data_IF_754412048540
#
_entry.id   IF_754412048540
#
_cell.length_a   1.000
_cell.length_b   1.000
_cell.length_c   1.000
_cell.angle_alpha   90.00
_cell.angle_beta   90.00
_cell.angle_gamma   90.00
#
_symmetry.space_group_name_H-M   'P 1'
#
loop_
_entity.id
_entity.type
_entity.pdbx_description
1 polymer ?
#
# COMPACT_ATOMS: atom_id res chain seq x y z
N UNK A 1 20.81 -28.88 71.27
CA UNK A 1 21.86 -28.56 71.90
C UNK A 1 22.49 -28.37 70.53
N UNK A 2 22.53 -26.57 69.63
CA UNK A 2 23.10 -25.83 68.55
C UNK A 2 22.98 -26.46 67.09
N UNK A 3 22.28 -26.38 66.16
CA UNK A 3 22.97 -24.84 65.26
C UNK A 3 23.20 -25.46 63.71
N UNK A 4 22.61 -24.64 62.99
CA UNK A 4 23.34 -23.98 61.42
C UNK A 4 22.84 -25.35 60.78
N UNK A 5 21.66 -24.67 59.69
CA UNK A 5 21.79 -23.98 58.29
C UNK A 5 21.79 -24.78 56.78
N UNK A 6 20.90 -24.63 56.31
CA UNK A 6 20.98 -23.92 55.02
C UNK A 6 19.74 -24.69 54.44
N UNK A 7 18.51 -23.85 54.90
CA UNK A 7 17.37 -23.76 54.12
C UNK A 7 17.79 -22.97 52.70
N UNK A 8 17.59 -23.40 51.73
CA UNK A 8 17.50 -21.80 50.73
C UNK A 8 15.80 -21.75 50.62
N UNK A 9 15.38 -20.75 50.45
CA UNK A 9 13.81 -19.93 50.32
C UNK A 9 14.06 -20.16 49.04
N UNK A 10 12.38 -20.72 49.32
CA UNK A 10 11.78 -20.76 47.29
C UNK A 10 10.65 -19.56 47.79
N UNK A 11 10.67 -18.52 48.14
CA UNK A 11 9.64 -17.42 47.87
C UNK A 11 9.47 -17.33 46.46
N UNK A 12 8.19 -17.37 46.53
CA UNK A 12 7.17 -17.59 45.24
C UNK A 12 6.63 -16.03 45.01
N UNK A 13 8.24 -15.56 43.89
CA UNK A 13 7.64 -14.25 43.36
C UNK A 13 7.02 -14.92 42.27
N UNK A 14 5.39 -14.21 42.04
CA UNK A 14 4.66 -13.76 40.79
C UNK A 14 5.45 -12.89 40.18
N UNK A 15 5.99 -12.94 38.98
CA UNK A 15 6.12 -12.04 38.32
C UNK A 15 5.59 -12.19 37.16
N UNK A 16 4.27 -11.72 37.21
CA UNK A 16 3.57 -11.55 35.59
C UNK A 16 4.30 -10.66 34.89
N UNK A 17 4.71 -10.99 34.24
CA UNK A 17 5.60 -10.58 32.82
C UNK A 17 4.33 -10.08 32.16
N UNK A 18 3.55 -8.99 31.68
CA UNK A 18 2.85 -8.78 30.85
C UNK A 18 3.67 -8.93 29.00
N UNK A 19 3.62 -9.73 28.39
CA UNK A 19 4.02 -9.93 27.14
C UNK A 19 3.13 -9.10 26.03
N UNK A 20 3.31 -7.87 25.96
CA UNK A 20 2.38 -7.03 24.94
C UNK A 20 2.97 -7.78 23.64
N UNK A 21 2.56 -8.67 23.04
CA UNK A 21 3.09 -8.51 21.48
C UNK A 21 2.41 -8.34 20.80
N UNK A 22 3.18 -7.39 20.09
CA UNK A 22 2.77 -6.68 18.78
C UNK A 22 3.04 -7.56 16.98
N UNK A 23 2.36 -8.18 17.21
CA UNK A 23 2.13 -9.08 15.85
C UNK A 23 1.62 -8.55 15.13
N UNK A 24 2.22 -7.89 13.64
CA UNK A 24 2.09 -7.31 12.55
C UNK A 24 1.65 -8.63 12.00
N UNK A 25 0.35 -8.88 11.59
CA UNK A 25 -0.03 -10.02 10.06
C UNK A 25 0.23 -10.94 10.39
N UNK A 26 -0.23 -11.80 10.97
CA UNK A 26 -0.43 -13.29 10.56
C UNK A 26 -1.94 -13.79 10.31
N UNK A 27 -2.46 -14.11 9.21
CA UNK A 27 -3.60 -14.50 9.90
C UNK A 27 -3.82 -16.56 10.17
N UNK A 28 -4.06 -15.99 11.24
CA UNK A 28 -4.52 -17.22 12.33
C UNK A 28 -5.59 -17.71 12.48
N UNK A 29 -6.27 -18.62 12.02
CA UNK A 29 -7.57 -19.46 12.69
C UNK A 29 -6.92 -19.70 14.14
N UNK A 30 -7.62 -19.24 15.08
CA UNK A 30 -7.65 -19.73 16.75
C UNK A 30 -9.15 -19.51 16.95
N UNK A 31 -9.55 -21.07 16.96
CA UNK A 31 -10.53 -21.40 18.22
C UNK A 31 -9.28 -21.41 19.04
N UNK A 32 -9.49 -20.96 20.32
CA UNK A 32 -8.89 -20.78 21.98
C UNK A 32 -9.62 -19.43 22.27
N UNK A 33 -9.81 -19.79 23.54
CA UNK A 33 -11.14 -18.76 24.60
C UNK A 33 -10.13 -17.29 24.38
N UNK A 34 -10.63 -16.24 24.19
CA UNK A 34 -10.44 -15.04 23.79
C UNK A 34 -9.95 -14.41 25.22
N UNK A 35 -9.48 -13.79 25.74
CA UNK A 35 -9.16 -12.98 27.03
C UNK A 35 -9.80 -11.77 26.38
N UNK A 36 -10.93 -11.45 27.29
CA UNK A 36 -11.57 -10.21 27.14
C UNK A 36 -10.83 -8.98 26.79
N UNK A 37 -10.25 -8.96 26.07
CA UNK A 37 -9.56 -7.62 24.71
C UNK A 37 -10.70 -6.54 25.36
N UNK A 38 -10.33 -5.37 25.94
CA UNK A 38 -11.19 -4.66 26.36
C UNK A 38 -11.90 -3.94 25.21
N UNK A 39 -13.07 -4.39 25.15
CA UNK A 39 -14.14 -4.08 23.92
C UNK A 39 -14.55 -2.53 23.90
N UNK A 40 -13.39 -1.69 24.45
CA UNK A 40 -13.65 -0.04 24.93
C UNK A 40 -12.65 0.20 24.80
N UNK A 41 -11.22 0.79 24.12
CA UNK A 41 -10.26 1.17 23.40
C UNK A 41 -10.30 2.13 22.92
N UNK A 42 -9.27 3.45 23.17
CA UNK A 42 -8.69 4.35 21.67
C UNK A 42 -7.03 3.84 21.87
N UNK A 43 -6.66 3.88 20.85
CA UNK A 43 -4.83 3.45 20.39
C UNK A 43 -4.39 4.53 19.75
N UNK A 44 -3.62 5.40 20.18
CA UNK A 44 -3.31 6.43 18.94
C UNK A 44 -1.57 5.51 18.90
N UNK A 45 -1.00 5.86 17.69
CA UNK A 45 -0.21 5.20 17.24
C UNK A 45 0.39 6.50 15.90
N UNK A 46 1.45 5.90 15.57
CA UNK A 46 2.25 6.90 14.20
C UNK A 46 3.26 5.45 13.67
N UNK A 47 4.04 6.90 12.92
CA UNK A 47 5.67 6.98 12.48
C UNK A 47 5.95 7.87 12.59
N UNK A 48 7.69 7.80 12.21
CA UNK A 48 8.34 8.71 11.76
C UNK A 48 9.38 8.08 11.14
N UNK A 49 9.40 8.31 9.27
CA UNK A 49 10.40 8.07 8.43
C UNK A 49 11.47 8.45 7.87
N UNK A 50 12.55 8.51 7.92
CA UNK A 50 13.95 8.54 7.03
C UNK A 50 13.64 8.48 6.05
N UNK A 51 14.70 8.83 4.87
CA UNK A 51 14.69 7.70 3.76
C UNK A 51 16.00 8.44 3.42
N UNK A 52 16.99 7.22 2.33
CA UNK A 52 18.54 7.52 2.22
C UNK A 52 17.78 7.20 0.40
N UNK A 53 17.98 8.30 -0.26
CA UNK A 53 18.17 8.43 -1.71
C UNK A 53 19.34 8.01 -2.27
N UNK A 54 19.69 6.98 -3.07
CA UNK A 54 21.03 7.36 -3.84
C UNK A 54 20.89 7.25 -5.47
N UNK A 55 21.12 7.97 -6.22
CA UNK A 55 20.99 7.60 -7.88
C UNK A 55 22.24 8.70 -8.62
N UNK A 56 23.14 7.95 -8.99
CA UNK A 56 24.08 7.78 -9.79
C UNK A 56 24.24 8.79 -10.76
N UNK A 57 23.14 8.50 -12.06
CA UNK A 57 22.56 9.53 -13.45
C UNK A 57 22.03 10.89 -12.77
N UNK A 58 21.59 11.05 -11.69
CA UNK A 58 20.64 12.51 -11.55
C UNK A 58 21.71 12.89 -10.20
N UNK A 59 22.91 12.28 -9.49
CA UNK A 59 24.36 12.71 -8.84
C UNK A 59 22.87 12.69 -7.03
N UNK A 60 21.87 12.22 -7.16
CA UNK A 60 21.37 11.91 -6.26
C UNK A 60 21.85 11.54 -4.54
N UNK A 61 22.42 11.79 -3.54
CA UNK A 61 22.65 11.43 -2.06
C UNK A 61 21.97 11.96 -1.36
N UNK A 62 21.08 12.10 -0.81
CA UNK A 62 20.62 12.42 0.23
C UNK A 62 19.76 11.84 1.23
N UNK A 63 20.03 12.18 2.43
CA UNK A 63 19.27 11.36 4.04
C UNK A 63 18.18 12.32 4.24
N UNK A 64 17.20 11.94 4.49
CA UNK A 64 16.30 13.14 4.76
C UNK A 64 14.94 12.46 5.24
N UNK A 65 14.07 13.34 5.91
CA UNK A 65 12.77 13.28 6.13
C UNK A 65 11.79 12.32 5.33
N UNK A 66 11.25 11.66 5.39
CA UNK A 66 10.04 10.89 4.12
C UNK A 66 9.10 11.43 4.93
N UNK A 67 8.52 10.79 5.49
CA UNK A 67 6.97 11.19 6.44
C UNK A 67 6.75 10.91 7.67
N UNK A 68 6.03 11.93 8.28
CA UNK A 68 5.10 11.25 9.58
C UNK A 68 3.30 10.87 9.88
N UNK A 69 3.49 10.18 10.17
CA UNK A 69 1.99 9.22 10.22
C UNK A 69 1.38 8.82 11.55
N UNK A 70 0.07 9.78 11.73
CA UNK A 70 -0.72 9.79 12.81
C UNK A 70 -1.40 8.70 12.39
N UNK A 71 -1.76 7.89 13.73
CA UNK A 71 -3.03 6.79 13.20
C UNK A 71 -3.91 7.02 15.16
N UNK A 72 -4.65 6.97 14.83
CA UNK A 72 -6.25 6.88 15.28
C UNK A 72 -7.00 5.45 15.05
N UNK A 73 -7.13 4.11 15.99
CA UNK A 73 -7.73 3.32 15.97
C UNK A 73 -8.83 3.34 17.46
N UNK A 74 -10.05 3.25 16.96
CA UNK A 74 -11.32 3.09 18.49
C UNK A 74 -11.82 1.42 18.21
N UNK A 75 -12.23 1.24 19.22
CA UNK A 75 -12.89 -0.64 19.37
C UNK A 75 -14.29 0.30 20.35
N UNK A 76 -15.20 0.03 19.88
CA UNK A 76 -16.47 -0.04 21.59
C UNK A 76 -17.27 -0.91 20.61
N UNK A 77 -17.78 -2.38 21.47
CA UNK A 77 -17.99 -3.68 21.37
C UNK A 77 -17.92 -3.92 19.74
N UNK A 78 -19.12 -3.28 18.62
CA UNK A 78 -19.34 -4.58 17.17
C UNK A 78 -18.89 -3.23 16.87
N UNK A 79 -18.30 -1.62 17.13
CA UNK A 79 -18.06 -0.54 16.01
C UNK A 79 -16.36 -0.34 16.30
N UNK A 80 -16.25 -0.18 15.24
CA UNK A 80 -14.58 0.67 15.07
C UNK A 80 -14.26 1.74 14.71
N UNK A 81 -13.18 1.39 14.50
CA UNK A 81 -12.74 2.95 13.41
C UNK A 81 -11.08 3.08 13.71
N UNK A 82 -10.62 3.78 12.46
CA UNK A 82 -8.97 4.00 12.07
C UNK A 82 -9.33 5.10 10.76
N UNK A 83 -8.79 6.22 11.75
CA UNK A 83 -7.68 7.29 10.67
C UNK A 83 -6.20 6.92 10.86
N UNK A 84 -5.50 7.29 9.34
CA UNK A 84 -4.20 7.62 9.21
C UNK A 84 -4.20 8.60 8.68
N UNK A 85 -3.38 9.58 8.87
CA UNK A 85 -3.14 11.00 7.86
C UNK A 85 -1.47 10.67 7.94
N UNK A 86 -1.07 11.73 6.84
CA UNK A 86 0.62 11.65 6.32
C UNK A 86 0.84 13.26 6.23
N UNK A 87 1.90 13.03 6.52
CA UNK A 87 2.65 14.73 6.40
C UNK A 87 4.24 14.57 6.14
N UNK A 88 4.04 15.64 5.10
CA UNK A 88 5.16 15.05 3.51
C UNK A 88 5.87 16.70 3.65
N UNK A 89 6.88 16.96 3.26
CA UNK A 89 7.71 17.97 2.90
C UNK A 89 8.86 18.34 3.45
N UNK A 90 9.77 19.63 2.53
CA UNK A 90 10.60 20.11 3.39
C UNK A 90 11.88 19.35 3.33
N UNK A 91 12.27 18.52 2.50
CA UNK A 91 12.86 17.19 2.25
C UNK A 91 12.77 16.60 0.88
N UNK A 92 13.78 16.32 0.59
CA UNK A 92 14.06 15.38 -0.95
C UNK A 92 13.00 14.00 -0.17
N UNK A 93 12.05 14.21 -1.41
CA UNK A 93 12.12 14.59 -2.90
C UNK A 93 10.85 15.97 -3.50
N UNK A 94 10.60 16.27 -2.06
CA UNK A 94 9.89 17.75 -2.03
C UNK A 94 10.67 19.08 -1.30
N UNK A 95 11.67 19.11 -1.41
CA UNK A 95 12.66 19.81 -1.16
C UNK A 95 12.37 21.24 -1.70
N UNK A 96 11.53 21.14 -2.53
CA UNK A 96 10.53 22.56 -3.34
C UNK A 96 9.73 23.34 -2.25
N UNK A 97 9.21 22.59 -1.20
CA UNK A 97 8.10 22.77 -0.34
C UNK A 97 9.33 23.59 0.68
N UNK A 98 8.61 24.29 1.56
CA UNK A 98 9.57 25.52 2.40
C UNK A 98 9.38 24.52 4.10
N UNK A 99 8.74 23.59 4.33
CA UNK A 99 8.77 23.33 5.95
C UNK A 99 8.26 21.39 5.68
N UNK A 100 8.31 20.81 6.52
CA UNK A 100 7.63 19.55 7.12
C UNK A 100 6.31 20.21 7.48
N UNK A 101 4.90 19.35 6.74
CA UNK A 101 3.52 19.44 6.57
C UNK A 101 3.52 20.56 6.01
N UNK A 102 3.84 20.94 4.47
CA UNK A 102 3.08 21.55 3.49
C UNK A 102 2.35 20.37 2.21
N UNK A 103 2.88 19.60 2.32
CA UNK A 103 2.32 18.62 1.67
C UNK A 103 1.72 17.37 3.06
N UNK A 104 0.38 17.60 3.27
CA UNK A 104 -0.45 16.10 3.92
C UNK A 104 -1.92 16.00 3.48
N UNK A 105 -2.31 14.88 3.53
CA UNK A 105 -3.63 14.27 3.22
C UNK A 105 -3.84 12.82 4.38
N UNK A 106 -4.61 12.58 3.98
CA UNK A 106 -5.24 11.85 4.80
C UNK A 106 -5.21 10.16 3.63
N UNK A 107 -4.59 8.99 4.32
CA UNK A 107 -4.62 7.53 3.70
C UNK A 107 -5.81 6.77 4.33
N UNK A 108 -6.64 6.99 5.40
CA UNK A 108 -7.34 5.89 5.49
C UNK A 108 -8.41 7.00 6.83
N UNK A 109 -9.51 7.11 6.96
CA UNK A 109 -10.99 7.24 7.58
C UNK A 109 -11.59 6.89 7.61
N UNK A 110 -11.91 6.19 8.40
CA UNK A 110 -13.46 4.74 7.96
C UNK A 110 -13.88 4.74 9.56
N UNK A 111 -15.27 4.41 9.92
CA UNK A 111 -16.00 3.52 10.61
C UNK A 111 -16.18 2.21 10.04
N UNK A 112 -16.34 1.40 10.93
CA UNK A 112 -16.47 -0.44 10.77
C UNK A 112 -17.58 -1.09 11.80
N UNK A 113 -18.24 -1.19 11.18
CA UNK A 113 -19.25 -1.94 11.76
C UNK A 113 -19.37 -3.75 11.92
N UNK A 114 -19.27 -4.42 12.57
CA UNK A 114 -19.30 -6.07 12.68
C UNK A 114 -20.63 -6.35 12.95
N UNK A 115 -21.11 -7.01 12.25
CA UNK A 115 -22.77 -7.68 12.39
C UNK A 115 -22.48 -9.05 13.19
N UNK A 116 -21.48 -9.75 12.94
CA UNK A 116 -20.87 -11.29 13.49
C UNK A 116 -19.53 -11.13 13.32
N UNK A 117 -19.57 -12.77 13.59
CA UNK A 117 -18.03 -12.83 12.97
C UNK A 117 -17.71 -13.20 11.38
N UNK A 118 -18.63 -13.41 10.50
CA UNK A 118 -18.85 -13.36 9.56
C UNK A 118 -18.66 -12.03 8.49
N UNK A 119 -19.52 -11.25 9.02
CA UNK A 119 -19.94 -9.61 8.27
C UNK A 119 -19.52 -8.61 8.65
N UNK A 120 -18.75 -7.61 7.66
CA UNK A 120 -18.95 -6.57 8.59
C UNK A 120 -19.22 -5.24 7.34
N UNK A 121 -19.07 -3.80 8.19
CA UNK A 121 -19.18 -2.95 6.78
C UNK A 121 -18.22 -2.30 7.34
N UNK A 122 -17.57 -1.28 6.27
CA UNK A 122 -16.43 -0.46 6.49
C UNK A 122 -17.02 1.57 5.98
N UNK A 123 -17.40 2.20 6.53
CA UNK A 123 -17.87 3.06 5.60
C UNK A 123 -16.89 4.70 6.16
N UNK A 124 -16.50 5.05 4.81
CA UNK A 124 -15.50 6.51 4.94
C UNK A 124 -14.63 6.46 3.76
N UNK A 125 -13.25 6.84 3.84
CA UNK A 125 -12.01 6.61 3.08
C UNK A 125 -11.23 5.30 3.48
N UNK A 126 -12.29 4.09 2.94
CA UNK A 126 -10.83 2.58 2.94
C UNK A 126 -11.14 2.53 1.12
N UNK A 127 -10.09 1.18 1.44
CA UNK A 127 -9.24 0.52 0.42
C UNK A 127 -10.55 0.06 -0.26
N UNK A 128 -10.38 0.45 -1.70
CA UNK A 128 -11.04 -0.23 -2.55
C UNK A 128 -10.62 -1.91 -3.02
N UNK A 129 -11.10 -2.76 -3.00
CA UNK A 129 -11.19 -4.26 -2.99
C UNK A 129 -10.65 -4.75 -4.31
N UNK A 130 -9.79 -4.65 -5.56
CA UNK A 130 -8.86 -4.80 -6.28
C UNK A 130 -7.61 -6.21 -5.79
N UNK A 131 -7.78 -6.81 -6.66
CA UNK A 131 -6.70 -7.59 -6.46
C UNK A 131 -5.89 -8.03 -4.71
N UNK A 132 -4.61 -8.25 -4.57
CA UNK A 132 -4.73 -8.12 -2.80
C UNK A 132 -4.31 -6.76 -2.34
N UNK A 133 -5.21 -7.36 -0.66
CA UNK A 133 -5.24 -5.93 0.09
C UNK A 133 -4.13 -6.27 1.09
N UNK A 134 -3.85 -5.50 1.74
CA UNK A 134 -3.29 -3.95 1.22
C UNK A 134 -2.27 -3.95 0.36
N UNK A 135 -1.56 -4.60 -0.30
CA UNK A 135 -0.16 -4.25 -0.63
C UNK A 135 -0.06 -5.95 -1.61
N UNK A 136 0.25 -5.77 -2.94
CA UNK A 136 0.42 -6.77 -4.06
C UNK A 136 2.24 -7.15 -3.53
N UNK A 137 2.84 -6.07 -3.50
CA UNK A 137 4.10 -6.87 -2.93
C UNK A 137 4.55 -6.55 -1.79
N UNK A 138 6.04 -7.27 -2.12
CA UNK A 138 6.58 -6.58 -0.39
C UNK A 138 7.97 -5.64 -0.28
N UNK A 139 7.57 -5.23 -1.55
CA UNK A 139 8.71 -3.49 -1.64
C UNK A 139 8.47 -2.26 -1.27
N UNK A 140 8.76 -1.58 -0.74
CA UNK A 140 7.88 -0.21 -0.09
C UNK A 140 7.90 0.70 -1.24
N UNK A 141 8.09 0.63 -2.32
CA UNK A 141 7.55 1.65 -3.34
C UNK A 141 6.83 1.36 -4.04
N UNK A 142 5.91 -0.16 -3.57
CA UNK A 142 4.94 -0.51 -4.60
C UNK A 142 4.84 -1.41 -6.20
N UNK A 143 4.13 -1.54 -6.71
CA UNK A 143 4.24 -1.80 -8.21
C UNK A 143 3.89 -0.85 -8.98
N UNK A 144 3.69 -1.00 -10.56
CA UNK A 144 3.36 -0.52 -11.46
C UNK A 144 1.93 0.21 -10.91
N UNK A 145 1.37 -1.05 -10.77
CA UNK A 145 -0.37 -1.04 -10.34
C UNK A 145 -0.59 -0.25 -9.41
N UNK A 146 0.57 0.18 -8.58
CA UNK A 146 0.28 1.21 -7.73
C UNK A 146 0.35 3.01 -8.46
N UNK A 147 0.78 2.90 -9.20
CA UNK A 147 1.41 4.14 -10.09
C UNK A 147 0.17 4.27 -11.02
N UNK A 148 -0.50 2.88 -12.04
CA UNK A 148 -1.21 3.17 -12.69
C UNK A 148 -3.15 3.79 -11.80
N UNK A 149 -2.90 3.82 -10.24
CA UNK A 149 -4.01 3.61 -9.55
C UNK A 149 -5.24 2.86 -9.52
N UNK A 150 -4.29 1.47 -8.90
CA UNK A 150 -5.22 0.22 -8.89
C UNK A 150 -4.56 -0.64 -7.45
N UNK A 151 -3.25 -0.35 -7.59
CA UNK A 151 -3.01 -0.59 -6.13
C UNK A 151 -3.10 0.11 -4.85
N UNK A 152 -3.13 -0.07 -3.82
CA UNK A 152 -3.15 0.52 -2.34
C UNK A 152 -4.13 1.76 -2.55
N UNK A 153 -5.35 1.71 -3.74
CA UNK A 153 -6.30 2.75 -3.77
C UNK A 153 -7.25 3.35 -2.73
N UNK A 154 -7.43 4.46 -2.08
CA UNK A 154 -8.46 4.36 -1.48
C UNK A 154 -9.61 5.37 -2.06
N UNK A 155 -10.80 5.40 -1.31
CA UNK A 155 -11.76 6.00 -1.85
C UNK A 155 -12.65 6.15 -1.27
N UNK A 156 -13.85 7.52 -0.80
CA UNK A 156 -14.79 7.29 0.01
C UNK A 156 -16.26 6.72 -0.45
N UNK A 157 -16.42 5.75 0.37
CA UNK A 157 -17.53 4.98 0.18
C UNK A 157 -18.11 4.05 1.19
N UNK A 158 -18.43 3.09 0.96
CA UNK A 158 -19.32 1.47 1.52
C UNK A 158 -18.27 0.02 1.08
N UNK A 159 -17.99 -0.26 1.85
CA UNK A 159 -17.03 -2.19 1.59
C UNK A 159 -17.77 -2.79 2.27
N UNK A 160 -18.33 -3.73 1.85
CA UNK A 160 -18.83 -4.77 2.86
C UNK A 160 -18.30 -5.88 2.57
N UNK A 161 -17.45 -6.95 3.68
CA UNK A 161 -17.15 -8.20 3.92
C UNK A 161 -17.46 -8.71 4.22
N UNK A 162 -18.13 -10.03 3.56
CA UNK A 162 -18.25 -11.45 3.71
C UNK A 162 -17.32 -13.02 3.95
N UNK A 163 -17.01 -13.29 4.88
CA UNK A 163 -16.02 -14.70 4.79
C UNK A 163 -16.64 -15.82 5.69
N UNK A 164 -16.93 -16.97 4.92
CA UNK A 164 -17.15 -17.71 5.10
C UNK A 164 -16.59 -19.14 4.72
N UNK A 165 -15.72 -19.98 5.78
CA UNK A 165 -15.21 -20.81 5.86
C UNK A 165 -13.71 -20.34 5.25
N UNK A 166 -13.70 -21.26 3.86
CA UNK A 166 -12.55 -20.80 2.75
C UNK A 166 -12.60 -19.50 1.52
N UNK A 167 -13.75 -18.78 1.83
CA UNK A 167 -14.36 -17.86 1.03
C UNK A 167 -14.27 -16.54 1.71
N UNK A 168 -14.34 -15.61 0.92
CA UNK A 168 -13.89 -14.17 1.23
C UNK A 168 -14.65 -13.47 -0.34
N UNK A 169 -15.74 -12.52 0.27
CA UNK A 169 -16.50 -11.24 -0.94
C UNK A 169 -16.44 -10.39 -0.04
N UNK A 170 -16.01 -9.57 -0.93
CA UNK A 170 -15.89 -7.89 -1.00
C UNK A 170 -16.45 -7.07 -1.94
N UNK A 171 -17.46 -6.67 -1.12
CA UNK A 171 -18.24 -5.56 -1.98
C UNK A 171 -17.89 -4.03 -1.79
N UNK A 172 -17.50 -3.20 -3.10
CA UNK A 172 -17.55 -1.82 -2.71
C UNK A 172 -18.61 -0.82 -3.75
N UNK A 173 -18.56 0.06 -2.92
CA UNK A 173 -19.48 0.91 -3.58
C UNK A 173 -18.77 3.01 -3.39
N UNK A 174 -18.53 3.12 -4.25
CA UNK A 174 -17.57 4.27 -3.77
C UNK A 174 -18.09 5.88 -4.40
N UNK A 175 -18.45 6.51 -3.87
CA UNK A 175 -19.43 8.16 -4.16
C UNK A 175 -18.13 9.05 -4.95
N UNK A 176 -16.63 8.80 -4.60
CA UNK A 176 -16.25 10.10 -4.82
C UNK A 176 -14.09 9.23 -4.51
N UNK A 177 -13.73 10.27 -5.15
CA UNK A 177 -11.97 9.90 -4.87
C UNK A 177 -11.62 10.42 -3.55
N UNK A 178 -10.88 10.21 -2.33
CA UNK A 178 -10.39 10.37 -1.93
C UNK A 178 -9.88 12.13 -1.36
N UNK A 179 -10.06 13.04 -0.29
CA UNK A 179 -10.45 13.91 0.00
C UNK A 179 -8.81 15.07 -0.42
N UNK A 180 -8.90 15.33 -0.84
CA UNK A 180 -7.90 16.63 -1.41
C UNK A 180 -6.94 16.76 0.08
N UNK A 181 -5.75 16.52 0.31
CA UNK A 181 -4.81 17.30 1.34
C UNK A 181 -4.96 18.07 0.70
N UNK A 182 -3.71 19.11 1.32
CA UNK A 182 -3.02 20.51 1.22
C UNK A 182 -1.64 19.59 0.63
N UNK A 183 -1.08 20.61 -0.85
CA UNK A 183 0.03 20.47 -1.23
C UNK A 183 0.35 21.99 -2.06
N UNK A 184 1.50 21.80 -3.15
CA UNK A 184 1.44 23.24 -4.10
C UNK A 184 0.57 22.27 -5.55
N UNK A 185 0.35 21.47 -5.93
CA UNK A 185 -0.28 21.05 -7.09
C UNK A 185 -1.94 20.69 -6.71
N UNK A 186 -2.41 20.15 -7.88
CA UNK A 186 -3.45 19.06 -7.75
C UNK A 186 -3.43 17.62 -6.86
N UNK A 187 -2.09 17.13 -7.01
CA UNK A 187 -2.12 15.76 -6.77
C UNK A 187 -1.69 15.85 -5.13
N UNK A 188 -2.19 16.52 -3.97
CA UNK A 188 -2.14 16.29 -2.98
C UNK A 188 -3.30 14.95 -2.28
N UNK A 189 -3.01 13.96 -3.01
CA UNK A 189 -3.48 12.50 -2.35
C UNK A 189 -2.79 11.39 -2.15
N UNK A 190 -3.13 10.03 -0.90
CA UNK A 190 -2.32 9.63 -0.70
C UNK A 190 -2.20 8.26 -2.36
N UNK A 191 -3.46 7.54 -2.45
CA UNK A 191 -3.61 6.99 -3.99
C UNK A 191 -3.35 7.48 -5.07
N UNK A 192 -2.96 7.33 -6.20
CA UNK A 192 -2.81 7.64 -7.37
C UNK A 192 -4.41 7.76 -7.83
N UNK A 193 -4.90 8.49 -8.24
CA UNK A 193 -6.05 8.70 -8.61
C UNK A 193 -6.62 9.51 -10.04
N UNK A 194 -7.33 9.01 -10.53
CA UNK A 194 -7.61 10.21 -11.48
C UNK A 194 -8.25 11.43 -11.33
N UNK A 195 -7.78 12.69 -11.76
CA UNK A 195 -7.82 14.15 -10.97
C UNK A 195 -7.93 15.23 -12.17
N UNK A 196 -7.97 16.18 -12.41
CA UNK A 196 -7.66 17.25 -13.19
C UNK A 196 -6.21 17.72 -13.32
N UNK A 197 -5.36 18.09 -14.26
CA UNK A 197 -4.20 18.21 -14.14
C UNK A 197 -3.96 19.38 -13.77
N UNK A 198 -2.76 19.48 -13.49
CA UNK A 198 -1.86 20.53 -12.79
C UNK A 198 -1.89 21.96 -14.60
N UNK A 199 -1.62 23.31 -14.68
CA UNK A 199 -1.64 23.73 -15.81
C UNK A 199 -0.27 23.37 -16.36
N UNK A 200 0.85 22.99 -15.75
CA UNK A 200 2.10 22.63 -16.54
C UNK A 200 2.01 21.15 -17.09
N UNK A 201 1.20 20.61 -16.67
CA UNK A 201 1.17 19.34 -17.03
C UNK A 201 0.90 19.04 -19.00
N UNK A 202 1.97 18.74 -19.54
CA UNK A 202 1.70 18.65 -20.96
C UNK A 202 0.92 17.43 -20.96
N UNK A 203 -0.11 17.69 -22.25
CA UNK A 203 -0.93 16.79 -22.71
C UNK A 203 -1.51 16.13 -21.43
N UNK A 204 -2.54 16.99 -20.20
CA UNK A 204 -2.82 16.44 -19.03
C UNK A 204 -4.19 16.86 -19.63
N UNK A 205 -5.16 16.20 -19.02
CA UNK A 205 -6.93 16.09 -18.85
C UNK A 205 -7.19 16.34 -17.44
N UNK A 206 -8.86 16.84 -17.68
CA UNK A 206 -9.35 17.41 -16.71
C UNK A 206 -10.72 16.54 -15.71
N UNK A 207 -10.02 14.74 -16.10
CA UNK A 207 -11.58 14.24 -15.75
C UNK A 207 -12.07 13.89 -13.93
N UNK A 208 -12.52 13.54 -13.69
CA UNK A 208 -12.69 13.24 -11.82
C UNK A 208 -13.65 11.86 -11.99
N UNK A 209 -13.06 11.10 -11.33
CA UNK A 209 -13.77 9.78 -11.30
C UNK A 209 -14.79 9.46 -9.84
N UNK A 210 -15.78 8.80 -10.14
CA UNK A 210 -16.84 8.76 -8.81
C UNK A 210 -18.09 6.96 -9.42
N UNK A 211 -18.54 7.20 -8.62
CA UNK A 211 -19.86 6.11 -9.23
C UNK A 211 -19.05 5.31 -8.90
N UNK A 212 -18.23 4.43 -8.25
CA UNK A 212 -17.63 3.09 -8.51
C UNK A 212 -18.40 2.16 -7.98
N UNK A 213 -17.89 1.10 -8.57
CA UNK A 213 -18.12 -0.28 -8.14
C UNK A 213 -16.75 -1.40 -8.00
N UNK A 214 -16.69 -2.09 -6.88
CA UNK A 214 -15.92 -2.74 -6.55
C UNK A 214 -16.30 -4.11 -5.80
N UNK A 215 -15.61 -5.34 -6.85
CA UNK A 215 -15.89 -6.97 -6.22
C UNK A 215 -14.58 -7.35 -6.18
N UNK A 216 -14.67 -8.50 -5.05
CA UNK A 216 -13.42 -9.14 -5.07
C UNK A 216 -13.81 -10.46 -4.53
N UNK A 217 -13.50 -11.44 -4.60
CA UNK A 217 -13.43 -12.89 -4.68
C UNK A 217 -12.25 -13.87 -4.24
N UNK A 218 -12.51 -14.49 -2.80
CA UNK A 218 -10.84 -14.80 -2.72
C UNK A 218 -11.50 -16.33 -2.13
N UNK A 219 -10.54 -17.36 -2.62
CA UNK A 219 -10.78 -18.71 -1.89
C UNK A 219 -9.25 -19.20 -1.35
N UNK A 220 -9.14 -19.18 -0.33
CA UNK A 220 -8.29 -19.83 0.57
C UNK A 220 -8.00 -20.96 1.24
N UNK A 221 -7.03 -21.96 0.80
CA UNK A 221 -6.75 -23.00 0.94
C UNK A 221 -6.01 -23.68 1.70
N UNK A 222 -6.33 -24.20 2.82
CA UNK A 222 -4.60 -24.30 3.57
C UNK A 222 -4.12 -25.62 3.05
N UNK A 223 -2.89 -25.53 3.11
CA UNK A 223 -2.45 -27.15 3.19
C UNK A 223 -1.17 -27.25 4.07
N UNK A 224 -0.43 -28.41 4.31
CA UNK A 224 0.29 -28.63 5.91
C UNK A 224 1.40 -28.16 5.54
N UNK A 225 2.26 -27.63 4.92
CA UNK A 225 3.66 -26.56 4.96
C UNK A 225 3.14 -25.11 4.56
N UNK A 226 1.68 -24.92 3.92
CA UNK A 226 1.61 -23.50 3.05
C UNK A 226 0.14 -23.34 2.71
N UNK A 227 -0.34 -22.17 2.67
CA UNK A 227 -1.34 -21.49 2.36
C UNK A 227 -1.55 -20.90 0.56
N UNK A 228 -2.11 -21.63 -0.27
CA UNK A 228 -2.69 -21.01 -0.96
C UNK A 228 -3.98 -19.54 -1.09
N UNK A 229 -4.01 -18.88 -2.01
CA UNK A 229 -5.27 -18.05 -2.27
C UNK A 229 -5.23 -17.59 -3.94
N UNK A 230 -6.11 -17.81 -4.04
CA UNK A 230 -7.11 -17.62 -5.34
C UNK A 230 -7.94 -16.55 -5.22
N UNK A 231 -7.68 -15.73 -5.98
CA UNK A 231 -9.02 -14.65 -6.11
C UNK A 231 -8.91 -14.12 -7.40
N UNK A 232 -10.47 -13.34 -8.12
CA UNK A 232 -10.43 -12.80 -9.17
C UNK A 232 -10.75 -11.04 -8.40
N UNK A 233 -10.96 -10.30 -9.16
CA UNK A 233 -11.83 -8.96 -9.14
C UNK A 233 -12.00 -7.67 -10.32
N UNK A 234 -13.03 -7.00 -9.89
CA UNK A 234 -13.65 -6.00 -10.80
C UNK A 234 -13.95 -4.63 -10.51
N UNK A 235 -13.48 -3.80 -11.23
CA UNK A 235 -13.94 -2.00 -10.65
C UNK A 235 -14.25 -1.87 -11.91
N UNK A 236 -15.38 -0.98 -11.91
CA UNK A 236 -16.16 0.27 -12.67
C UNK A 236 -16.03 1.44 -12.04
N UNK A 237 -15.85 2.31 -12.78
CA UNK A 237 -16.13 3.81 -12.09
C UNK A 237 -16.68 4.72 -13.21
N UNK A 238 -17.54 5.93 -13.12
CA UNK A 238 -17.82 6.49 -14.30
C UNK A 238 -16.84 7.62 -13.80
N UNK A 239 -16.32 8.41 -15.47
CA UNK A 239 -15.39 9.46 -15.76
C UNK A 239 -16.35 10.86 -15.95
N UNK A 240 -15.48 12.12 -15.20
CA UNK A 240 -16.75 13.27 -15.45
C UNK A 240 -15.20 14.19 -15.71
N UNK A 241 -15.50 15.01 -16.96
CA UNK A 241 -14.51 15.80 -17.48
C UNK A 241 -15.39 17.55 -16.94
N UNK A 242 -14.83 18.65 -16.49
CA UNK A 242 -15.38 19.59 -16.67
C UNK A 242 -14.97 20.41 -17.85
N UNK A 243 -14.69 20.18 -18.84
CA UNK A 243 -14.51 20.99 -20.10
C UNK A 243 -15.33 20.37 -20.95
N UNK A 244 -15.36 18.85 -21.13
CA UNK A 244 -16.37 18.09 -21.95
C UNK A 244 -17.42 17.26 -21.66
N UNK A 245 -18.47 17.69 -21.55
CA UNK A 245 -19.79 16.74 -21.61
C UNK A 245 -19.38 15.53 -21.88
N UNK A 246 -18.80 14.37 -21.74
CA UNK A 246 -18.44 13.04 -21.87
C UNK A 246 -19.87 12.60 -21.18
N UNK A 247 -20.83 11.56 -21.61
CA UNK A 247 -21.67 10.84 -20.83
C UNK A 247 -21.37 9.67 -20.67
N UNK A 248 -20.04 8.74 -21.59
CA UNK A 248 -19.81 7.80 -21.51
C UNK A 248 -18.23 7.21 -21.00
N UNK A 249 -17.76 8.34 -20.62
CA UNK A 249 -16.59 7.98 -20.11
C UNK A 249 -16.35 7.17 -18.75
N UNK A 250 -15.28 5.86 -18.62
CA UNK A 250 -15.89 5.33 -17.54
C UNK A 250 -14.02 4.81 -17.63
N UNK A 251 -14.19 3.98 -16.43
CA UNK A 251 -12.96 2.92 -16.45
C UNK A 251 -13.52 1.87 -16.34
N UNK A 252 -12.70 0.73 -16.71
CA UNK A 252 -12.60 -0.68 -16.16
C UNK A 252 -11.67 -1.47 -15.70
N UNK A 253 -11.32 -1.88 -14.95
CA UNK A 253 -10.33 -3.19 -14.11
C UNK A 253 -10.53 -4.27 -13.43
N UNK A 254 -10.45 -5.29 -14.55
CA UNK A 254 -10.46 -7.02 -14.10
C UNK A 254 -9.27 -7.29 -13.89
N UNK A 255 -8.82 -8.38 -12.66
CA UNK A 255 -7.87 -8.68 -11.74
C UNK A 255 -7.83 -10.09 -11.60
N UNK A 256 -7.15 -10.72 -12.14
CA UNK A 256 -6.70 -12.29 -11.61
C UNK A 256 -5.19 -12.05 -10.23
N UNK A 257 -5.54 -12.82 -8.99
CA UNK A 257 -4.53 -12.97 -8.46
C UNK A 257 -4.57 -14.24 -8.37
N UNK A 258 -2.96 -14.29 -7.10
CA UNK A 258 -2.47 -16.37 -7.06
C UNK A 258 -0.94 -15.72 -5.51
N UNK A 259 -1.54 -16.26 -4.88
CA UNK A 259 -0.34 -16.73 -3.57
C UNK A 259 -0.45 -17.79 -3.05
N UNK A 260 0.76 -17.73 -2.84
CA UNK A 260 1.80 -19.11 -1.93
C UNK A 260 2.08 -18.28 -0.73
N UNK A 261 1.67 -18.51 0.89
CA UNK A 261 2.27 -18.06 1.90
C UNK A 261 2.65 -19.66 2.53
N UNK A 262 4.12 -19.93 2.35
CA UNK A 262 4.64 -21.02 3.26
C UNK A 262 5.77 -20.15 4.24
N UNK A 263 6.12 -21.36 5.14
CA UNK A 263 6.47 -20.88 6.09
C UNK A 263 7.61 -19.46 5.85
N UNK A 264 8.80 -20.14 4.96
CA UNK A 264 9.96 -19.05 4.63
C UNK A 264 9.63 -18.43 3.07
N UNK A 265 9.02 -19.21 2.25
CA UNK A 265 8.48 -18.73 0.92
C UNK A 265 7.58 -17.86 0.89
N UNK A 266 6.99 -16.96 0.38
CA UNK A 266 6.01 -16.17 -0.25
C UNK A 266 5.90 -15.89 -1.36
N UNK A 267 5.19 -15.68 -2.24
CA UNK A 267 4.90 -15.68 -3.93
C UNK A 267 3.42 -14.72 -3.65
N UNK A 268 3.49 -13.73 -4.78
CA UNK A 268 2.41 -13.15 -5.14
C UNK A 268 1.98 -12.82 -6.12
N UNK A 269 1.01 -13.48 -7.36
CA UNK A 269 1.10 -12.94 -8.87
C UNK A 269 -0.24 -12.32 -8.95
N UNK A 270 -0.21 -11.06 -9.88
CA UNK A 270 -1.41 -10.57 -10.02
C UNK A 270 -1.29 -10.05 -11.53
N UNK A 271 -2.55 -9.82 -12.23
CA UNK A 271 -2.51 -9.65 -13.39
C UNK A 271 -3.84 -8.74 -13.46
N UNK A 272 -3.88 -7.66 -13.91
CA UNK A 272 -4.66 -6.70 -13.93
C UNK A 272 -5.41 -5.99 -15.53
N UNK A 273 -6.58 -6.22 -16.01
CA UNK A 273 -6.69 -5.76 -16.95
C UNK A 273 -7.39 -4.13 -17.21
N UNK A 274 -6.41 -3.04 -17.47
CA UNK A 274 -6.92 -1.85 -17.12
C UNK A 274 -7.73 -1.03 -18.43
N UNK A 275 -8.84 -0.37 -18.58
CA UNK A 275 -9.31 0.09 -19.72
C UNK A 275 -9.91 1.57 -19.36
N UNK A 276 -9.78 2.41 -19.89
CA UNK A 276 -10.17 3.92 -19.66
C UNK A 276 -10.83 4.26 -20.95
N UNK A 277 -11.91 4.69 -20.78
CA UNK A 277 -13.08 5.10 -22.05
C UNK A 277 -13.01 6.36 -22.12
N UNK A 278 -12.39 7.27 -23.00
CA UNK A 278 -11.85 8.44 -22.93
C UNK A 278 -11.64 9.08 -24.73
N UNK A 279 -11.93 10.17 -24.92
CA UNK A 279 -11.07 10.66 -26.16
C UNK A 279 -9.84 10.55 -26.45
N UNK A 280 -8.13 10.67 -25.38
CA UNK A 280 -7.68 10.66 -25.36
C UNK A 280 -6.88 9.45 -24.84
N UNK A 281 -5.87 8.79 -25.34
CA UNK A 281 -4.88 7.72 -25.09
C UNK A 281 -4.54 7.43 -23.45
N UNK A 282 -4.62 8.86 -23.22
CA UNK A 282 -4.18 8.71 -21.69
C UNK A 282 -4.95 9.19 -20.90
N UNK A 283 -5.10 9.27 -19.75
CA UNK A 283 -5.86 10.19 -18.47
C UNK A 283 -4.99 10.54 -17.37
N UNK A 284 -4.95 11.97 -16.82
CA UNK A 284 -4.37 12.33 -15.53
C UNK A 284 -4.50 11.52 -14.38
N UNK A 285 -3.77 11.40 -13.79
CA UNK A 285 -3.53 10.73 -12.18
C UNK A 285 -2.72 11.82 -11.43
N UNK A 286 -3.02 11.69 -10.70
CA UNK A 286 -2.51 12.79 -9.55
C UNK A 286 -2.31 12.39 -8.23
N UNK A 287 -1.20 12.05 -7.20
CA UNK A 287 -0.01 11.83 -5.80
C UNK A 287 0.37 12.08 -5.56
N UNK A 288 1.17 12.43 -3.86
CA UNK A 288 1.78 13.27 -3.69
C UNK A 288 2.28 14.08 -3.87
N UNK A 289 0.98 15.23 -4.16
CA UNK A 289 1.66 16.82 -4.75
C UNK A 289 2.20 16.78 -6.30
N UNK A 290 2.03 15.66 -6.84
CA UNK A 290 2.20 15.63 -8.18
C UNK A 290 1.40 15.40 -9.09
N UNK A 291 1.04 15.84 -10.59
CA UNK A 291 0.29 15.07 -11.47
C UNK A 291 1.12 14.67 -12.93
N UNK A 292 0.74 13.33 -13.73
CA UNK A 292 1.05 12.82 -14.44
C UNK A 292 0.41 11.76 -15.22
N UNK A 293 0.36 11.50 -16.58
CA UNK A 293 -0.30 10.98 -17.81
C UNK A 293 0.03 8.99 -16.90
N UNK A 294 -1.21 8.50 -17.09
CA UNK A 294 -1.46 7.37 -17.64
C UNK A 294 -1.75 6.68 -18.49
N UNK A 295 -1.51 6.13 -19.34
CA UNK A 295 -1.91 5.20 -20.60
C UNK A 295 -3.35 4.56 -20.29
N UNK A 296 -4.17 5.14 -21.37
CA UNK A 296 -5.51 4.49 -20.68
C UNK A 296 -6.27 2.71 -21.02
N UNK A 297 -5.09 2.00 -22.00
CA UNK A 297 -5.44 0.81 -22.09
C UNK A 297 -4.33 0.11 -22.31
N UNK A 298 -4.03 -1.08 -21.48
CA UNK A 298 -2.94 -2.31 -21.28
C UNK A 298 -2.82 -3.54 -20.41
N UNK A 299 -2.45 -4.17 -20.21
CA UNK A 299 -2.33 -5.07 -18.72
C UNK A 299 -0.94 -4.94 -17.79
N UNK A 300 -1.37 -4.64 -16.15
CA UNK A 300 -0.46 -4.76 -15.72
C UNK A 300 -0.33 -6.16 -15.24
N UNK A 301 1.29 -6.77 -15.06
CA UNK A 301 1.79 -7.63 -14.47
C UNK A 301 2.85 -7.17 -13.08
N UNK A 302 2.40 -8.11 -11.69
CA UNK A 302 3.14 -8.11 -11.01
C UNK A 302 3.10 -9.68 -10.29
N UNK A 303 4.61 -9.56 -10.00
CA UNK A 303 5.07 -10.78 -9.25
C UNK A 303 6.06 -10.00 -8.49
N UNK A 304 5.54 -11.29 -7.16
CA UNK A 304 6.57 -10.99 -6.24
C UNK A 304 6.87 -11.98 -5.21
N UNK A 305 8.20 -12.65 -5.07
CA UNK A 305 8.63 -13.15 -3.82
C UNK A 305 9.72 -13.07 -2.62
N UNK A 306 9.39 -13.29 -1.68
CA UNK A 306 9.83 -13.08 -0.76
C UNK A 306 10.12 -14.47 0.31
N UNK A 307 11.51 -14.28 0.68
CA UNK A 307 11.91 -15.19 1.58
C UNK A 307 12.47 -14.59 3.01
N UNK A 308 12.17 -14.86 4.11
CA UNK A 308 12.70 -15.09 5.43
C UNK A 308 13.77 -15.71 5.33
N UNK A 309 13.95 -15.24 6.36
CA UNK A 309 15.92 -15.73 6.98
C UNK A 309 15.98 -15.87 8.22
N UNK A 310 15.69 -16.82 8.82
CA UNK A 310 15.15 -16.64 10.35
C UNK A 310 16.91 -16.60 11.31
N UNK A 311 17.96 -16.92 10.48
CA UNK A 311 19.48 -17.40 10.76
C UNK A 311 19.81 -15.82 10.84
N UNK A 312 19.13 -14.60 10.51
CA UNK A 312 19.51 -13.41 10.52
C UNK A 312 19.10 -12.82 11.83
N UNK A 313 17.64 -13.09 12.38
CA UNK A 313 17.36 -12.72 13.72
C UNK A 313 18.24 -12.98 14.85
N UNK A 314 18.84 -11.93 14.88
CA UNK A 314 20.24 -12.01 16.28
C UNK A 314 19.22 -11.10 17.06
N UNK A 315 20.30 -10.67 18.30
CA UNK A 315 19.56 -9.73 19.41
C UNK A 315 19.37 -8.25 18.77
N UNK A 316 17.97 -7.64 19.01
CA UNK A 316 17.55 -6.85 18.40
C UNK A 316 17.31 -6.60 17.09
N UNK A 317 17.26 -7.88 16.50
CA UNK A 317 16.69 -7.83 14.92
C UNK A 317 15.82 -9.35 14.58
N UNK A 318 14.56 -8.87 13.96
CA UNK A 318 13.70 -9.63 13.82
C UNK A 318 13.32 -9.05 12.78
N UNK A 319 12.17 -10.49 12.40
CA UNK A 319 11.91 -11.00 10.42
C UNK A 319 12.96 -10.44 9.41
N UNK A 320 13.76 -10.59 9.69
CA UNK A 320 14.83 -10.25 8.69
C UNK A 320 14.40 -11.24 7.17
N UNK A 321 14.67 -10.80 5.93
CA UNK A 321 13.62 -10.98 4.95
C UNK A 321 14.43 -10.48 3.95
N UNK A 322 14.72 -11.21 2.77
CA UNK A 322 14.93 -10.73 1.45
C UNK A 322 13.71 -11.20 0.31
N UNK A 323 13.45 -10.25 -0.36
CA UNK A 323 12.64 -10.21 -1.83
C UNK A 323 12.83 -9.63 -3.01
N UNK A 324 12.42 -10.27 -4.16
CA UNK A 324 12.24 -9.82 -5.41
C UNK A 324 10.92 -9.91 -5.88
N UNK A 325 10.93 -8.34 -6.48
CA UNK A 325 9.43 -7.67 -7.42
C UNK A 325 9.70 -7.41 -8.79
N UNK A 326 8.74 -7.94 -9.41
CA UNK A 326 8.61 -7.40 -10.98
C UNK A 326 7.01 -6.90 -11.28
N UNK A 327 7.45 -5.99 -12.03
CA UNK A 327 5.81 -5.12 -12.94
C UNK A 327 6.39 -4.99 -13.86
N UNK A 328 5.26 -5.10 -14.40
CA UNK A 328 5.30 -4.23 -16.25
C UNK A 328 3.83 -3.67 -16.79
N UNK A 329 3.84 -2.43 -17.01
CA UNK A 329 2.65 -1.85 -17.78
C UNK A 329 2.58 -2.14 -18.91
N UNK A 330 2.46 -2.89 -19.68
CA UNK A 330 1.76 -3.64 -21.21
C UNK A 330 1.13 -2.86 -22.08
N UNK A 331 1.67 -2.04 -22.92
CA UNK A 331 0.58 -0.66 -23.17
C UNK A 331 0.28 -0.82 -24.53
N UNK A 332 -1.80 -0.88 -24.71
CA UNK A 332 -1.96 -1.35 -26.05
C UNK A 332 -2.05 -0.25 -26.66
N UNK A 333 -1.06 1.25 -26.73
CA UNK A 333 -1.26 2.40 -27.54
C UNK A 333 0.01 1.76 -28.38
N UNK A 334 0.30 1.37 -29.51
CA UNK A 334 1.53 1.30 -30.47
C UNK A 334 3.27 2.33 -29.89
N UNK A 335 2.36 3.28 -29.78
CA UNK A 335 3.18 4.43 -29.84
C UNK A 335 3.75 4.58 -28.18
N UNK A 336 2.54 3.97 -27.33
CA UNK A 336 3.60 4.21 -26.01
C UNK A 336 4.30 3.18 -25.69
N UNK A 337 5.13 3.17 -24.75
CA UNK A 337 6.44 2.18 -24.77
C UNK A 337 6.06 1.73 -23.02
N UNK A 338 6.11 0.63 -23.44
CA UNK A 338 5.65 -0.11 -21.98
C UNK A 338 6.81 0.04 -20.64
N UNK A 339 5.95 0.40 -19.71
CA UNK A 339 6.74 0.38 -18.21
C UNK A 339 7.40 -0.97 -17.80
N UNK A 340 8.57 -0.88 -16.64
CA UNK A 340 9.24 -2.21 -15.97
C UNK A 340 9.42 -1.73 -14.88
N UNK A 341 9.47 -2.17 -14.09
CA UNK A 341 9.94 -2.11 -12.65
C UNK A 341 10.53 -3.45 -12.60
N UNK A 342 12.06 -3.53 -11.81
CA UNK A 342 12.43 -4.61 -10.66
C UNK A 342 12.96 -3.71 -9.79
N UNK A 343 12.49 -4.86 -8.40
CA UNK A 343 12.94 -4.78 -7.05
C UNK A 343 13.97 -5.55 -6.19
N UNK A 344 15.18 -5.70 -6.02
CA UNK A 344 15.96 -6.79 -5.07
C UNK A 344 15.66 -5.77 -3.96
N UNK A 345 15.61 -6.21 -3.18
CA UNK A 345 15.28 -5.63 -1.56
C UNK A 345 15.57 -6.80 -0.36
N UNK A 346 15.62 -6.18 0.78
CA UNK A 346 15.85 -6.91 1.98
C UNK A 346 15.53 -5.87 3.01
N UNK A 347 14.42 -6.10 4.24
CA UNK A 347 13.99 -5.76 5.46
C UNK A 347 14.46 -6.56 6.73
N UNK A 348 14.24 -5.50 7.49
CA UNK A 348 14.45 -6.26 9.04
C UNK A 348 13.87 -5.73 10.14
N UNK A 349 12.77 -5.82 11.56
CA UNK A 349 13.12 -5.02 12.57
C UNK A 349 14.15 -4.95 13.53
N UNK A 350 14.22 -4.02 13.74
CA UNK A 350 15.16 -3.47 14.86
C UNK A 350 14.88 -3.00 15.99
N UNK A 351 14.95 -3.40 17.29
CA UNK A 351 14.33 -3.47 18.53
C UNK A 351 12.66 -3.09 18.52
N UNK A 352 11.79 -3.89 17.63
CA UNK A 352 10.47 -4.20 18.04
C UNK A 352 9.39 -3.07 16.84
N UNK A 353 10.55 -1.74 17.17
CA UNK A 353 9.47 -0.03 16.48
C UNK A 353 10.38 -0.31 15.22
N UNK A 354 11.72 -0.41 14.84
CA UNK A 354 12.34 0.01 13.71
C UNK A 354 11.86 -0.89 12.59
N UNK A 355 11.70 -0.57 11.54
CA UNK A 355 11.31 -1.09 10.27
C UNK A 355 12.56 -0.46 9.18
N UNK A 356 13.34 -1.11 8.54
CA UNK A 356 14.39 -0.76 8.02
C UNK A 356 14.49 -1.96 6.31
N UNK A 357 13.94 -1.04 5.48
CA UNK A 357 14.05 -1.90 4.73
C UNK A 357 15.05 -0.88 3.22
N UNK A 358 16.19 -2.03 2.81
CA UNK A 358 17.01 -1.24 1.82
C UNK A 358 16.55 -1.95 0.20
N UNK A 359 16.52 -1.26 -0.77
CA UNK A 359 16.07 -1.99 -1.47
C UNK A 359 17.01 -1.21 -2.83
N UNK A 360 17.52 -1.87 -4.12
CA UNK A 360 17.73 -1.46 -4.96
C UNK A 360 16.96 -1.91 -6.12
N UNK A 361 16.43 -0.64 -7.07
CA UNK A 361 15.59 -0.25 -7.87
C UNK A 361 15.56 -0.19 -9.13
N UNK A 362 15.12 -1.11 -10.16
CA UNK A 362 15.38 -0.71 -11.54
C UNK A 362 14.11 -0.26 -12.03
N UNK A 363 13.74 0.59 -13.27
CA UNK A 363 13.27 1.01 -13.78
C UNK A 363 13.33 1.11 -15.40
N UNK A 364 12.17 1.25 -16.15
CA UNK A 364 12.47 1.47 -17.15
C UNK A 364 11.21 1.83 -18.04
N UNK A 365 10.89 3.19 -18.31
CA UNK A 365 9.72 3.99 -18.36
C UNK A 365 9.17 3.88 -17.01
N UNK A 366 9.51 4.62 -16.08
CA UNK A 366 9.59 4.31 -14.68
C UNK A 366 9.41 5.55 -14.09
N UNK A 367 8.22 5.90 -13.73
CA UNK A 367 8.31 7.82 -13.23
C UNK A 367 8.89 8.40 -11.82
N UNK A 368 9.59 7.07 -11.06
CA UNK A 368 9.91 7.36 -9.61
C UNK A 368 11.14 6.70 -9.66
N UNK A 369 12.17 6.13 -10.33
CA UNK A 369 12.85 5.33 -10.71
C UNK A 369 13.82 6.18 -11.68
N UNK A 370 15.14 6.55 -11.37
CA UNK A 370 16.23 7.18 -12.54
C UNK A 370 15.68 8.54 -12.88
N UNK A 371 16.15 8.68 -14.30
CA UNK A 371 16.34 9.95 -14.77
C UNK A 371 14.80 9.92 -15.57
N UNK A 372 14.24 9.39 -15.53
CA UNK A 372 12.86 8.81 -16.14
C UNK A 372 11.87 9.93 -16.50
N UNK A 373 10.85 10.30 -17.41
CA UNK A 373 9.84 11.52 -17.31
C UNK A 373 8.91 10.80 -16.22
N UNK A 374 8.58 12.12 -15.36
CA UNK A 374 7.71 11.53 -13.62
C UNK A 374 6.12 12.01 -14.67
N UNK A 375 6.14 12.73 -15.84
CA UNK A 375 5.37 13.42 -16.23
C UNK A 375 4.19 12.08 -17.50
N UNK A 376 5.13 11.28 -18.24
CA UNK A 376 5.14 10.59 -18.99
C UNK A 376 5.20 9.03 -19.21
N UNK A 377 6.18 8.91 -18.35
CA UNK A 377 6.27 7.27 -18.33
C UNK A 377 5.44 6.10 -18.38
N UNK A 378 4.13 6.52 -17.43
CA UNK A 378 3.23 5.62 -17.74
C UNK A 378 2.16 6.13 -18.68
N UNK A 379 2.56 6.45 -19.31
CA UNK A 379 1.78 7.09 -20.82
C UNK A 379 2.74 6.97 -21.83
N UNK A 380 3.05 7.73 -22.99
CA UNK A 380 3.80 7.68 -23.83
C UNK A 380 5.27 7.15 -23.66
N UNK A 381 5.90 7.21 -22.62
CA UNK A 381 6.90 6.64 -22.66
C UNK A 381 7.74 7.47 -21.81
N UNK A 382 9.05 7.01 -21.48
CA UNK A 382 10.42 7.79 -20.31
C UNK A 382 11.96 7.93 -21.86
N UNK A 383 12.65 7.50 -21.30
CA UNK A 383 13.91 7.39 -21.52
C UNK A 383 14.04 6.05 -22.65
N UNK A 384 13.36 5.25 -22.49
CA UNK A 384 13.15 3.53 -23.02
C UNK A 384 14.53 2.89 -22.62
N UNK A 385 15.16 3.49 -21.01
CA UNK A 385 16.38 3.14 -21.05
C UNK A 385 15.98 2.34 -19.17
N UNK A 386 16.67 1.17 -18.89
CA UNK A 386 16.79 0.57 -17.54
C UNK A 386 17.93 1.43 -17.01
N UNK A 387 17.53 2.33 -15.79
CA UNK A 387 17.98 2.99 -14.72
C UNK A 387 18.00 2.65 -13.49
N UNK A 388 18.62 2.67 -12.62
CA UNK A 388 18.71 2.31 -11.26
C UNK A 388 18.61 3.55 -10.47
N UNK A 389 18.21 3.16 -9.14
CA UNK A 389 18.92 3.95 -7.59
C UNK A 389 18.66 2.76 -6.29
N UNK A 390 19.05 3.30 -5.59
CA UNK A 390 19.05 2.64 -4.12
C UNK A 390 18.20 3.17 -3.39
N UNK A 391 17.19 2.73 -2.40
CA UNK A 391 16.23 3.27 -2.13
C UNK A 391 16.13 2.54 -0.19
N UNK A 392 16.88 3.17 1.14
CA UNK A 392 16.56 2.86 2.17
C UNK A 392 15.49 3.65 3.00
N UNK A 393 14.46 3.03 3.47
CA UNK A 393 13.64 2.97 4.42
C UNK A 393 13.92 2.93 5.85
N UNK A 394 13.86 4.09 6.53
CA UNK A 394 13.91 3.70 7.89
C UNK A 394 12.33 3.77 8.49
N UNK A 395 12.25 3.73 9.28
CA UNK A 395 10.63 3.85 10.02
C UNK A 395 10.82 3.54 11.34
N UNK A 396 10.72 4.77 12.09
CA UNK A 396 10.36 4.01 13.85
C UNK A 396 8.65 4.41 14.17
N UNK A 397 8.29 3.16 14.55
CA UNK A 397 6.64 3.13 14.92
C UNK A 397 6.50 3.08 16.17
N UNK A 398 5.31 3.57 16.34
CA UNK A 398 5.41 3.59 18.22
C UNK A 398 3.53 3.34 18.55
#
# INVERSE_FOLDING_TARGET
MQILLKDKSLRSLFLLTLSYAICQSSYANETEEKPQVESRRIDFGGAIRMRFDYDADRDIRKLGFDTAIANLDFYYDQLSGHAEYRILGGAYPYDYTDKIGDIHFAKKAYLAYRFNEQQSVQVGLNQVPIGFQPYYTSTVIESLGYIAGVEDLYRVGVKYDYKVENHQVLFGYYVANAWKGKGTGQGAYYSNQIIPADPSLEHGTDYKEKDAVAFQYNYTQQHDAWTSNYGISGYYSKLKSKAVDEKNAHREVYGLHYSIDGNRLGIKLITLFNHLTTPADQTTFGSYDGTFNVANKGVLYSADVNYKIPQFNVKDIDNFNIYAHYSRYDKSKKDFLDSEQVVLGSAFTYKKNFYIAAEWLFGKNNPYIGSSSYAQSLAAGGTNRWENQVNINIGYYF
#
